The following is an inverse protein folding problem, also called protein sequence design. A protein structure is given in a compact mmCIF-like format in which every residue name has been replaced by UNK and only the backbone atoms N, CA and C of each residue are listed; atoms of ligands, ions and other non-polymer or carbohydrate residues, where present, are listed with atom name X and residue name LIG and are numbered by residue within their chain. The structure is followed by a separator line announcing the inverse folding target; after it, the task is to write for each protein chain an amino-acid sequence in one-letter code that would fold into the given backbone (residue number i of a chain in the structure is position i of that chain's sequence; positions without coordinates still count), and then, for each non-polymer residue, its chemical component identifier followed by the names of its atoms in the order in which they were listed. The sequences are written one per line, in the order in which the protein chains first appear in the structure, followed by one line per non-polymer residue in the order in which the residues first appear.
data_IF_600714110485
#
_entry.id   IF_600714110485
#
_cell.length_a   1.000
_cell.length_b   1.000
_cell.length_c   1.000
_cell.angle_alpha   90.00
_cell.angle_beta   90.00
_cell.angle_gamma   90.00
#
_symmetry.space_group_name_H-M   'P 1'
#
loop_
_entity.id
_entity.type
_entity.pdbx_description
1 polymer ?
#
# COMPACT_ATOMS: atom_id res chain seq x y z
N UNK A 1 -1.99 -10.09 4.85
CA UNK A 1 -0.20 -9.88 5.25
C UNK A 1 0.32 -11.12 6.27
N UNK A 2 1.00 -11.95 5.86
CA UNK A 2 1.62 -12.69 6.19
C UNK A 2 2.60 -12.32 7.92
N UNK A 3 2.82 -12.97 9.15
CA UNK A 3 4.05 -12.20 9.86
C UNK A 3 5.10 -12.76 9.47
N UNK A 4 6.09 -11.98 9.87
CA UNK A 4 7.65 -12.33 9.69
C UNK A 4 8.02 -13.71 9.68
N UNK A 5 7.59 -14.65 10.52
CA UNK A 5 7.75 -16.05 11.55
C UNK A 5 7.32 -16.69 10.25
N UNK A 6 6.03 -16.76 9.97
CA UNK A 6 5.10 -17.42 8.99
C UNK A 6 5.21 -17.23 7.53
N UNK A 7 6.25 -16.23 7.05
CA UNK A 7 6.19 -16.05 5.86
C UNK A 7 8.18 -16.60 5.80
N UNK A 8 9.27 -16.65 6.61
CA UNK A 8 10.21 -17.55 6.51
C UNK A 8 9.88 -19.02 6.74
N UNK A 9 8.59 -19.33 7.40
CA UNK A 9 8.67 -21.06 7.66
C UNK A 9 8.07 -21.19 5.91
N UNK A 10 7.21 -20.48 5.69
CA UNK A 10 6.58 -20.88 4.35
C UNK A 10 7.97 -21.04 3.46
N UNK A 11 8.42 -19.87 3.22
CA UNK A 11 9.88 -20.01 2.34
C UNK A 11 10.73 -21.27 2.84
N UNK A 12 11.11 -21.32 3.57
CA UNK A 12 11.46 -22.74 3.61
C UNK A 12 10.98 -23.80 3.59
N UNK A 13 9.56 -24.11 3.72
CA UNK A 13 8.73 -25.53 3.22
C UNK A 13 8.40 -25.31 1.29
N UNK A 14 8.62 -24.02 0.73
CA UNK A 14 8.51 -23.94 -0.56
C UNK A 14 9.51 -24.20 -1.14
N UNK A 15 10.98 -24.02 -0.47
CA UNK A 15 12.41 -24.16 -0.38
C UNK A 15 12.34 -25.43 -0.72
N UNK A 16 12.14 -26.28 -0.03
CA UNK A 16 12.16 -27.90 0.56
C UNK A 16 11.45 -28.39 -0.92
N UNK A 17 10.42 -28.35 -0.72
CA UNK A 17 9.13 -28.51 -1.94
C UNK A 17 9.95 -28.50 -3.57
N UNK A 18 10.28 -27.56 -3.51
CA UNK A 18 11.39 -26.84 -5.00
C UNK A 18 12.44 -28.12 -4.93
N UNK A 19 12.68 -28.67 -4.24
CA UNK A 19 14.44 -29.43 -4.07
C UNK A 19 13.92 -30.80 -4.25
N UNK A 20 12.46 -31.18 -3.84
CA UNK A 20 11.95 -32.77 -3.82
C UNK A 20 11.37 -32.70 -5.55
N UNK A 21 10.41 -31.63 -6.24
CA UNK A 21 10.07 -31.69 -7.32
C UNK A 21 11.60 -31.51 -8.48
N UNK A 22 12.62 -31.17 -8.16
CA UNK A 22 13.51 -31.04 -8.91
C UNK A 22 14.12 -32.58 -8.92
N UNK A 23 14.34 -32.83 -7.67
CA UNK A 23 15.00 -34.68 -7.21
C UNK A 23 13.72 -35.19 -8.56
N UNK A 24 12.78 -35.36 -8.26
CA UNK A 24 12.06 -36.23 -9.27
C UNK A 24 12.15 -35.92 -10.37
N UNK A 25 11.91 -34.70 -10.86
CA UNK A 25 12.48 -33.94 -12.24
C UNK A 25 13.52 -34.90 -13.11
N UNK A 26 14.22 -35.20 -12.40
CA UNK A 26 16.03 -35.72 -12.41
C UNK A 26 15.58 -37.09 -12.55
N UNK A 27 15.21 -37.88 -11.30
CA UNK A 27 14.62 -39.24 -11.72
C UNK A 27 13.70 -39.67 -13.03
N UNK A 28 13.08 -38.76 -13.34
CA UNK A 28 12.35 -39.03 -14.76
C UNK A 28 13.32 -38.67 -15.82
N UNK A 29 14.16 -37.91 -15.94
CA UNK A 29 15.07 -37.54 -16.91
C UNK A 29 15.65 -38.64 -17.26
N UNK A 30 16.37 -39.58 -16.06
CA UNK A 30 16.93 -40.22 -16.22
C UNK A 30 16.87 -41.88 -16.12
N UNK A 31 14.89 -42.05 -15.40
CA UNK A 31 14.29 -43.11 -15.67
C UNK A 31 14.54 -43.66 -17.18
N UNK A 32 14.18 -45.40 -17.12
CA UNK A 32 13.98 -45.99 -18.37
C UNK A 32 12.46 -45.95 -19.43
N UNK A 33 11.93 -45.11 -18.74
CA UNK A 33 10.31 -44.39 -18.98
C UNK A 33 10.71 -44.33 -21.10
N UNK A 34 9.45 -44.50 -21.99
CA UNK A 34 9.49 -44.21 -23.22
C UNK A 34 9.45 -42.59 -22.99
N UNK A 35 9.99 -42.14 -24.17
CA UNK A 35 10.12 -40.72 -24.25
C UNK A 35 8.83 -39.47 -24.36
N UNK A 36 8.07 -40.09 -25.01
CA UNK A 36 6.66 -39.91 -24.22
C UNK A 36 5.87 -39.63 -23.18
N UNK A 37 6.12 -40.60 -21.97
CA UNK A 37 6.24 -40.72 -20.88
C UNK A 37 6.78 -39.66 -20.50
N UNK A 38 7.93 -39.82 -21.01
CA UNK A 38 8.57 -38.96 -20.23
C UNK A 38 8.72 -37.64 -20.34
N UNK A 39 8.16 -37.14 -21.63
CA UNK A 39 7.78 -35.74 -21.60
C UNK A 39 6.63 -35.60 -20.97
N UNK A 40 5.75 -36.20 -21.14
CA UNK A 40 4.23 -35.72 -20.11
C UNK A 40 4.95 -35.97 -18.92
N UNK A 41 5.68 -36.23 -18.10
CA UNK A 41 5.81 -36.05 -16.49
C UNK A 41 6.69 -35.09 -16.31
N UNK A 42 7.87 -34.41 -17.43
CA UNK A 42 8.68 -33.69 -16.80
C UNK A 42 7.87 -32.48 -17.28
N UNK A 43 6.70 -32.11 -18.60
CA UNK A 43 6.00 -30.78 -18.36
C UNK A 43 4.99 -30.41 -17.38
N UNK A 44 4.72 -31.68 -16.48
CA UNK A 44 3.89 -31.57 -15.41
C UNK A 44 4.55 -31.25 -14.01
N UNK A 45 5.77 -31.55 -13.82
CA UNK A 45 7.05 -30.83 -12.74
C UNK A 45 7.30 -29.84 -13.52
N UNK A 46 7.65 -29.20 -14.54
CA UNK A 46 7.95 -27.94 -14.51
C UNK A 46 6.47 -26.87 -14.73
N UNK A 47 5.71 -27.20 -14.44
CA UNK A 47 4.19 -26.07 -14.40
C UNK A 47 4.49 -26.39 -12.84
N UNK A 48 4.53 -27.40 -12.21
CA UNK A 48 4.21 -27.07 -10.66
C UNK A 48 5.67 -26.34 -9.96
N UNK A 49 6.90 -26.72 -10.78
CA UNK A 49 7.92 -25.63 -10.23
C UNK A 49 7.70 -24.54 -10.50
N UNK A 50 7.31 -23.94 -11.67
CA UNK A 50 6.71 -22.17 -11.92
C UNK A 50 5.78 -22.52 -10.89
N UNK A 51 4.93 -22.64 -10.36
CA UNK A 51 3.76 -22.70 -9.49
C UNK A 51 4.39 -22.56 -8.06
N UNK A 52 5.54 -22.91 -7.73
CA UNK A 52 5.61 -23.14 -6.73
C UNK A 52 7.51 -21.52 -6.30
N UNK A 53 7.42 -21.49 -7.60
CA UNK A 53 8.48 -20.50 -7.79
C UNK A 53 7.79 -19.12 -7.18
N UNK A 54 6.16 -18.93 -8.67
CA UNK A 54 5.60 -17.78 -8.23
C UNK A 54 5.19 -17.69 -6.73
N UNK A 55 4.82 -18.73 -5.72
CA UNK A 55 4.48 -18.66 -4.28
C UNK A 55 5.55 -18.38 -3.71
N UNK A 56 6.79 -18.80 -3.99
CA UNK A 56 8.10 -18.40 -3.47
C UNK A 56 8.37 -16.73 -3.53
N UNK A 57 8.39 -16.29 -4.66
CA UNK A 57 8.69 -14.98 -4.87
C UNK A 57 7.32 -14.20 -3.70
N UNK A 58 6.07 -14.64 -4.22
CA UNK A 58 5.49 -13.68 -3.37
C UNK A 58 5.57 -13.65 -1.94
N UNK A 59 5.53 -14.32 -1.33
CA UNK A 59 6.17 -14.83 -0.20
C UNK A 59 7.47 -14.26 -0.04
N UNK A 60 8.52 -13.71 -0.72
CA UNK A 60 9.54 -13.11 -0.62
C UNK A 60 9.35 -11.06 -0.74
N UNK A 61 8.12 -11.28 -1.21
CA UNK A 61 7.33 -9.76 -1.68
C UNK A 61 7.15 -9.26 -0.50
N UNK A 62 6.55 -10.41 0.38
CA UNK A 62 5.43 -10.09 1.85
C UNK A 62 7.28 -9.82 2.94
N UNK A 63 8.30 -10.63 2.73
CA UNK A 63 8.88 -10.20 3.43
C UNK A 63 10.25 -8.85 2.83
N UNK A 64 10.72 -8.18 1.77
CA UNK A 64 11.01 -7.21 1.21
C UNK A 64 10.26 -5.95 1.33
N UNK A 65 8.88 -6.22 1.41
CA UNK A 65 8.07 -5.14 1.40
C UNK A 65 7.31 -4.08 2.96
N UNK A 66 7.84 -5.36 3.73
CA UNK A 66 7.86 -5.16 5.57
C UNK A 66 9.38 -4.68 5.82
N UNK A 67 10.08 -3.81 5.76
CA UNK A 67 12.12 -3.78 6.14
C UNK A 67 11.60 -4.17 7.27
N UNK A 68 12.72 -5.45 8.12
CA UNK A 68 12.98 -5.77 8.92
C UNK A 68 12.84 -5.07 10.63
N UNK A 69 13.01 -3.15 10.09
CA UNK A 69 13.30 -2.65 11.19
C UNK A 69 11.65 -2.12 11.82
N UNK A 70 10.88 -2.41 10.83
CA UNK A 70 9.03 -2.30 11.27
C UNK A 70 8.42 -3.58 11.76
N UNK A 71 9.16 -4.68 12.19
CA UNK A 71 8.86 -5.76 12.95
C UNK A 71 8.84 -5.16 14.21
N UNK A 72 9.22 -4.46 15.05
CA UNK A 72 8.52 -3.99 16.43
C UNK A 72 7.32 -3.58 15.97
N UNK A 73 6.49 -3.15 15.58
CA UNK A 73 4.86 -3.01 15.04
C UNK A 73 4.29 -4.40 14.47
N UNK A 74 4.85 -5.43 14.48
CA UNK A 74 4.43 -6.82 13.72
C UNK A 74 2.90 -7.22 14.56
N UNK A 75 3.28 -6.87 15.97
CA UNK A 75 1.92 -7.78 16.62
C UNK A 75 0.74 -6.51 16.69
N UNK A 76 0.70 -5.28 16.97
CA UNK A 76 0.37 -4.31 16.48
C UNK A 76 -0.71 -4.18 15.38
N UNK A 77 0.13 -4.30 14.35
CA UNK A 77 -0.27 -4.58 12.64
C UNK A 77 -0.97 -5.75 12.46
N UNK A 78 -1.20 -6.73 13.31
CA UNK A 78 -1.62 -8.01 13.26
C UNK A 78 -3.23 -8.04 13.90
N UNK A 79 -3.24 -7.45 15.06
CA UNK A 79 -4.05 -6.94 15.83
C UNK A 79 -4.95 -5.98 15.26
N UNK A 80 -4.43 -4.81 14.95
CA UNK A 80 -5.02 -3.78 13.84
C UNK A 80 -5.85 -4.29 12.53
N UNK A 81 -4.92 -5.51 11.86
CA UNK A 81 -5.55 -5.77 10.94
C UNK A 81 -6.20 -7.06 10.54
N UNK A 82 -6.27 -7.69 11.78
CA UNK A 82 -7.67 -8.63 12.36
C UNK A 82 -8.86 -7.77 12.30
N UNK A 83 -8.85 -6.89 13.45
CA UNK A 83 -10.02 -6.25 13.57
C UNK A 83 -10.51 -5.33 12.90
N UNK A 84 -9.75 -4.55 11.42
CA UNK A 84 -10.47 -4.00 9.95
C UNK A 84 -10.43 -4.92 8.99
N UNK A 85 -10.18 -6.30 9.44
CA UNK A 85 -10.68 -6.98 8.43
C UNK A 85 -12.15 -7.69 8.50
N UNK A 86 -12.00 -8.11 10.06
CA UNK A 86 -13.69 -8.54 10.60
C UNK A 86 -14.49 -7.21 10.16
N UNK A 87 -14.08 -6.01 10.20
CA UNK A 87 -14.99 -5.23 9.95
C UNK A 87 -15.38 -5.13 7.95
N UNK A 88 -14.91 -5.76 7.45
CA UNK A 88 -14.74 -6.13 6.04
C UNK A 88 -13.85 -4.55 5.58
N UNK A 89 -13.00 -4.55 5.86
CA UNK A 89 -12.15 -3.30 5.61
C UNK A 89 -10.60 -4.28 5.26
N UNK A 90 -10.17 -4.90 4.24
CA UNK A 90 -9.37 -5.44 3.71
C UNK A 90 -8.59 -4.54 3.41
N UNK A 91 -6.76 -5.00 3.90
CA UNK A 91 -5.78 -4.25 3.82
C UNK A 91 -5.40 -3.48 1.93
N UNK A 92 -5.92 -4.55 1.00
CA UNK A 92 -5.47 -3.59 -0.01
C UNK A 92 -6.68 -2.31 -0.11
N UNK A 93 -7.54 -2.24 -0.27
CA UNK A 93 -8.40 -1.86 0.24
C UNK A 93 -8.74 -0.04 0.95
N UNK A 94 -7.80 -0.23 2.13
CA UNK A 94 -7.30 0.73 2.66
C UNK A 94 -6.89 1.87 2.24
N UNK A 95 -6.91 3.25 2.45
CA UNK A 95 -6.23 4.33 1.86
C UNK A 95 -6.02 5.17 3.11
N UNK A 96 -4.45 5.11 2.79
CA UNK A 96 -4.23 6.50 3.76
C UNK A 96 -4.38 8.43 3.32
N UNK A 97 -5.16 8.76 4.40
CA UNK A 97 -4.91 9.70 3.62
C UNK A 97 -3.54 10.88 4.58
N UNK A 98 -3.34 11.55 3.45
CA UNK A 98 -2.05 12.35 4.15
C UNK A 98 -2.82 13.97 3.82
N UNK A 99 -2.27 14.63 4.92
CA UNK A 99 -3.33 16.22 5.11
C UNK A 99 -3.03 17.27 6.01
N UNK A 100 -2.66 18.32 5.87
CA UNK A 100 -2.70 19.25 6.83
C UNK A 100 -3.93 18.76 7.69
N UNK A 101 -3.19 19.62 8.95
CA UNK A 101 -4.58 19.43 10.40
C UNK A 101 -4.94 21.06 10.08
N UNK A 102 -6.60 21.36 10.89
CA UNK A 102 -7.00 21.99 11.17
C UNK A 102 -6.21 22.93 12.46
N UNK A 103 -5.64 24.25 12.37
CA UNK A 103 -4.94 24.65 13.34
C UNK A 103 -5.86 25.48 14.56
N UNK A 104 -7.06 25.69 14.54
CA UNK A 104 -7.87 26.67 15.00
C UNK A 104 -7.51 28.28 14.37
N UNK A 105 -6.92 28.65 13.73
CA UNK A 105 -6.27 30.10 13.66
C UNK A 105 -7.05 30.69 12.69
N UNK A 106 -7.95 30.03 11.91
CA UNK A 106 -8.84 30.59 11.04
C UNK A 106 -10.02 29.76 10.06
N UNK A 107 -11.33 29.82 11.16
CA UNK A 107 -12.59 28.40 11.36
C UNK A 107 -12.64 28.61 9.42
N UNK A 108 -12.55 29.73 9.01
CA UNK A 108 -12.94 29.51 7.62
C UNK A 108 -11.91 28.64 6.51
N UNK A 109 -10.54 28.97 6.96
CA UNK A 109 -9.73 27.74 6.45
C UNK A 109 -9.45 26.33 6.94
N UNK A 110 -9.79 26.03 8.23
CA UNK A 110 -10.06 24.86 8.66
C UNK A 110 -11.33 24.20 7.86
N UNK A 111 -12.39 25.07 7.93
CA UNK A 111 -14.09 24.55 7.27
C UNK A 111 -14.02 23.98 5.70
N UNK A 112 -12.84 24.90 5.04
CA UNK A 112 -12.35 24.64 3.53
C UNK A 112 -11.52 23.28 3.55
N UNK A 113 -10.53 23.07 4.52
CA UNK A 113 -9.95 21.84 4.59
C UNK A 113 -10.46 20.65 4.45
N UNK A 114 -11.45 20.79 6.12
CA UNK A 114 -11.93 19.34 6.02
C UNK A 114 -13.49 19.34 5.02
N UNK A 115 -14.00 20.24 4.25
CA UNK A 115 -14.77 20.13 3.15
C UNK A 115 -13.87 19.56 2.09
N UNK A 116 -12.41 19.59 1.71
CA UNK A 116 -11.51 19.05 0.74
C UNK A 116 -11.29 17.56 1.15
N UNK A 117 -11.13 17.62 2.87
CA UNK A 117 -10.40 15.89 3.16
C UNK A 117 -11.64 15.23 3.21
N UNK A 118 -13.14 15.69 3.14
CA UNK A 118 -14.17 15.25 3.16
C UNK A 118 -14.88 14.58 1.73
N UNK A 119 -14.79 15.34 1.23
CA UNK A 119 -14.87 15.35 -0.08
C UNK A 119 -13.72 13.62 -0.71
N UNK A 120 -12.62 13.65 -0.33
CA UNK A 120 -11.65 12.41 -0.49
C UNK A 120 -12.11 11.32 0.39
N UNK A 121 -12.34 11.73 1.56
CA UNK A 121 -12.91 10.38 1.84
C UNK A 121 -13.98 9.65 1.67
N UNK A 122 -15.23 10.28 0.91
CA UNK A 122 -16.27 10.27 0.16
C UNK A 122 -16.42 9.61 -1.16
N UNK A 123 -14.97 10.39 -1.68
CA UNK A 123 -14.33 9.72 -3.40
C UNK A 123 -14.00 8.07 -3.07
N UNK A 124 -13.40 8.11 -2.21
CA UNK A 124 -12.74 6.78 -1.53
C UNK A 124 -13.71 5.54 -1.41
N UNK A 125 -14.58 5.89 -0.48
CA UNK A 125 -15.69 5.58 -0.26
C UNK A 125 -16.58 4.88 -1.53
N UNK A 126 -17.08 5.71 -1.93
CA UNK A 126 -17.59 5.48 -3.74
C UNK A 126 -16.99 4.55 -4.02
N UNK A 127 -15.77 4.21 -4.37
CA UNK A 127 -14.78 3.26 -5.22
C UNK A 127 -14.87 1.94 -4.10
N UNK A 128 -15.10 2.00 -3.07
CA UNK A 128 -15.65 0.72 -2.35
C UNK A 128 -13.93 0.84 -1.57
N UNK A 129 -13.43 1.35 -1.06
CA UNK A 129 -12.05 2.07 -0.24
C UNK A 129 -12.90 2.39 0.75
N UNK A 130 -11.87 2.46 1.88
CA UNK A 130 -11.28 2.59 3.57
C UNK A 130 -10.53 3.67 3.19
N UNK A 131 -10.98 5.04 3.67
CA UNK A 131 -10.08 6.04 4.23
C UNK A 131 -9.45 5.96 5.31
N UNK A 132 -8.22 6.20 6.24
CA UNK A 132 -7.60 6.19 7.10
C UNK A 132 -6.84 7.58 7.29
N UNK A 133 -6.94 7.89 8.10
CA UNK A 133 -6.73 9.26 8.89
C UNK A 133 -6.24 9.41 10.02
N UNK A 134 -5.01 9.40 10.59
CA UNK A 134 -3.56 8.77 11.44
C UNK A 134 -4.55 10.01 12.78
N UNK A 135 -5.14 11.02 12.75
CA UNK A 135 -6.12 11.56 13.49
C UNK A 135 -7.57 10.80 14.35
N UNK A 136 -7.57 10.08 13.39
CA UNK A 136 -8.78 9.25 13.69
C UNK A 136 -9.02 7.72 14.57
N UNK A 137 -7.66 6.92 14.50
CA UNK A 137 -7.69 5.91 15.00
C UNK A 137 -6.15 5.77 15.68
N UNK A 138 -5.77 6.09 16.64
CA UNK A 138 -4.26 5.87 17.75
C UNK A 138 -3.89 4.60 18.05
N UNK A 139 -3.09 3.76 17.14
CA UNK A 139 -2.59 2.55 17.12
C UNK A 139 -1.05 2.88 17.93
N UNK A 140 -0.36 3.98 18.00
CA UNK A 140 1.01 4.05 19.09
C UNK A 140 0.78 5.29 19.92
N UNK A 141 1.51 5.50 21.43
CA UNK A 141 1.33 6.86 21.90
C UNK A 141 1.86 8.03 21.56
N UNK A 142 3.23 7.60 20.39
CA UNK A 142 4.37 8.39 19.85
C UNK A 142 3.62 8.49 18.41
N UNK A 143 3.40 10.06 18.12
CA UNK A 143 2.67 10.42 16.67
C UNK A 143 3.39 9.49 15.65
N UNK A 144 4.83 9.75 15.72
CA UNK A 144 5.53 9.25 14.56
C UNK A 144 5.57 7.76 14.17
N UNK A 145 5.56 7.12 15.55
CA UNK A 145 4.85 5.52 14.89
C UNK A 145 3.78 5.42 14.92
N UNK A 146 3.01 6.33 15.51
CA UNK A 146 1.35 5.93 14.61
C UNK A 146 1.28 6.00 13.45
N UNK A 147 1.93 7.12 12.97
CA UNK A 147 1.86 7.34 11.47
C UNK A 147 2.41 6.29 10.96
N UNK A 148 3.87 5.77 11.19
CA UNK A 148 3.86 4.60 10.36
C UNK A 148 3.21 3.31 10.52
N UNK A 149 2.51 3.49 11.79
CA UNK A 149 2.21 1.85 11.50
C UNK A 149 0.31 2.46 10.74
N UNK A 150 -0.41 3.61 10.33
CA UNK A 150 -0.94 3.58 9.89
C UNK A 150 -0.36 3.64 8.14
N UNK A 151 0.32 3.59 7.80
CA UNK A 151 1.04 3.92 6.12
C UNK A 151 1.58 2.45 6.29
N UNK A 152 2.00 1.46 7.28
CA UNK A 152 2.04 0.39 6.87
C UNK A 152 0.89 -0.62 6.83
N UNK A 153 -0.64 -0.04 7.63
CA UNK A 153 -1.90 -0.83 7.84
C UNK A 153 -2.66 -0.49 6.23
N UNK A 154 -2.06 0.34 5.80
CA UNK A 154 -2.56 0.55 4.23
C UNK A 154 -1.81 -0.08 3.15
N UNK A 155 -2.73 -0.27 2.46
CA UNK A 155 -1.90 -1.35 0.73
C UNK A 155 -1.84 0.27 -0.07
N UNK A 156 -2.32 1.46 -0.14
CA UNK A 156 -2.29 2.87 -0.85
C UNK A 156 -2.30 3.91 -0.05
N UNK A 157 -1.79 4.92 -1.04
CA UNK A 157 -2.23 6.13 0.01
C UNK A 157 -2.82 7.55 -0.99
N UNK A 158 -3.29 8.36 -0.72
CA UNK A 158 -3.74 9.73 -1.05
C UNK A 158 -2.89 10.89 -0.58
N UNK A 159 -2.26 12.39 -1.05
CA UNK A 159 -1.53 13.20 -0.39
C UNK A 159 -2.40 14.31 -1.15
N UNK A 160 -2.64 15.21 -0.18
CA UNK A 160 -3.63 16.02 -0.57
C UNK A 160 -2.22 17.38 -0.48
N UNK A 161 -2.44 18.18 -1.28
CA UNK A 161 -0.69 18.76 -1.54
C UNK A 161 -1.51 20.41 -1.94
N UNK A 162 -1.33 21.14 -1.25
CA UNK A 162 -2.31 22.43 -1.40
C UNK A 162 -1.26 23.50 -0.80
N UNK A 163 -1.63 24.88 -0.61
CA UNK A 163 -0.89 26.31 -0.31
C UNK A 163 -1.92 26.97 0.33
N UNK A 164 -2.99 26.33 0.58
CA UNK A 164 -4.43 27.55 0.71
C UNK A 164 -4.45 27.90 2.40
N UNK A 165 -4.75 26.64 2.97
CA UNK A 165 -4.71 26.42 4.03
C UNK A 165 -3.35 27.25 5.06
N UNK A 166 -1.80 26.53 4.74
CA UNK A 166 -0.83 27.47 4.87
C UNK A 166 0.22 26.81 4.05
N UNK A 167 0.62 28.18 3.78
CA UNK A 167 1.68 28.61 2.37
C UNK A 167 2.98 27.64 2.43
N UNK A 168 2.66 27.46 3.77
CA UNK A 168 4.04 26.37 3.66
C UNK A 168 4.41 25.33 3.51
N UNK A 169 5.37 24.36 2.95
CA UNK A 169 5.55 23.13 2.69
C UNK A 169 5.49 22.62 4.02
N UNK A 170 4.54 21.15 3.96
CA UNK A 170 3.88 20.30 4.77
C UNK A 170 5.08 19.32 4.94
N UNK A 171 6.13 19.38 5.86
CA UNK A 171 6.62 18.17 6.11
C UNK A 171 6.35 16.78 6.44
N UNK A 172 5.58 17.39 6.87
CA UNK A 172 4.91 15.77 7.64
C UNK A 172 3.96 15.06 6.24
N UNK A 173 3.14 15.48 5.49
CA UNK A 173 2.67 15.07 4.18
C UNK A 173 3.98 14.73 3.26
N UNK A 174 4.72 15.33 2.74
CA UNK A 174 6.06 15.33 2.08
C UNK A 174 6.58 13.90 2.56
N UNK A 175 7.14 13.72 3.60
CA UNK A 175 7.60 12.73 4.39
C UNK A 175 6.64 11.37 4.35
N UNK A 176 5.45 11.40 4.70
CA UNK A 176 4.43 10.43 4.42
C UNK A 176 4.48 10.11 3.01
N UNK A 177 4.43 10.19 2.13
CA UNK A 177 4.59 10.62 0.82
C UNK A 177 5.66 9.67 0.00
N UNK A 178 6.42 10.38 0.37
CA UNK A 178 8.23 10.08 0.37
C UNK A 178 7.85 8.39 0.14
N UNK A 179 7.83 7.93 2.17
CA UNK A 179 7.92 6.79 2.79
C UNK A 179 6.95 5.66 2.17
N UNK A 180 5.63 6.02 1.69
CA UNK A 180 4.87 5.56 0.97
C UNK A 180 5.48 4.98 -0.35
N UNK A 181 5.97 5.68 -1.01
CA UNK A 181 6.58 5.69 -2.33
C UNK A 181 7.73 4.45 -2.46
N UNK A 182 8.77 4.81 -1.27
CA UNK A 182 9.92 4.33 -1.13
C UNK A 182 9.72 2.88 -1.05
N UNK A 183 8.66 2.48 0.06
CA UNK A 183 7.72 1.35 0.45
C UNK A 183 7.09 0.70 -1.25
N UNK A 184 6.96 1.07 -2.41
CA UNK A 184 6.21 0.77 -3.51
C UNK A 184 4.57 0.75 -3.37
N UNK A 185 4.18 1.47 -2.31
CA UNK A 185 3.17 1.56 -2.31
C UNK A 185 2.66 2.63 -3.04
N UNK A 186 1.57 2.39 -4.18
CA UNK A 186 1.29 3.11 -4.82
C UNK A 186 0.31 4.23 -4.36
N UNK A 187 0.94 5.39 -4.94
CA UNK A 187 -0.06 6.77 -3.65
C UNK A 187 -0.32 7.82 -4.92
N UNK A 188 -2.31 7.94 -4.78
CA UNK A 188 -2.37 9.32 -5.16
C UNK A 188 -1.88 10.82 -5.00
N UNK A 189 -0.87 11.53 -5.92
CA UNK A 189 -0.68 13.15 -5.47
C UNK A 189 -1.66 14.22 -5.98
N UNK A 190 -2.86 14.51 -5.19
CA UNK A 190 -3.60 15.29 -5.93
C UNK A 190 -2.46 16.99 -4.67
N UNK A 191 -2.46 17.68 -6.02
CA UNK A 191 -2.23 19.31 -5.91
C UNK A 191 -3.30 19.99 -6.36
N UNK A 192 -3.48 20.84 -5.75
CA UNK A 192 -4.37 22.00 -5.54
C UNK A 192 -3.75 22.66 -7.02
N UNK A 193 -4.83 23.72 -7.81
CA UNK A 193 -4.76 24.07 -8.94
C UNK A 193 -3.97 25.60 -8.94
N UNK A 194 -4.09 26.08 -7.84
CA UNK A 194 -3.29 27.61 -7.70
C UNK A 194 -1.55 27.18 -6.65
N UNK A 195 -1.33 25.88 -6.64
CA UNK A 195 -0.09 25.80 -6.55
C UNK A 195 0.82 26.51 -7.00
N UNK A 196 1.65 27.14 -7.12
CA UNK A 196 2.06 27.76 -8.19
C UNK A 196 3.55 27.22 -8.43
N UNK A 197 3.85 26.52 -7.78
CA UNK A 197 5.49 25.87 -7.54
C UNK A 197 5.52 25.00 -6.70
N UNK A 198 5.43 23.52 -7.53
CA UNK A 198 5.54 22.28 -8.03
C UNK A 198 6.62 21.87 -7.78
N UNK A 199 8.22 21.28 -7.11
CA UNK A 199 9.02 21.14 -7.23
C UNK A 199 9.58 19.79 -8.50
N UNK A 200 10.34 20.44 -9.55
CA UNK A 200 10.25 19.48 -10.66
C UNK A 200 10.41 18.36 -10.77
N UNK A 201 11.20 18.07 -9.40
CA UNK A 201 11.40 16.18 -9.50
C UNK A 201 10.20 15.88 -9.05
N UNK A 202 9.09 15.91 -8.61
CA UNK A 202 8.45 15.58 -8.25
C UNK A 202 6.59 16.22 -9.42
N UNK A 203 6.55 17.26 -10.51
CA UNK A 203 5.86 17.71 -11.22
C UNK A 203 5.47 16.39 -11.88
N UNK A 204 6.18 15.50 -12.23
CA UNK A 204 6.18 14.45 -13.24
C UNK A 204 5.21 13.09 -12.18
N UNK A 205 4.82 13.70 -11.26
CA UNK A 205 4.28 12.55 -10.75
C UNK A 205 2.84 12.99 -9.78
N UNK A 206 2.67 14.69 -10.30
CA UNK A 206 1.11 14.70 -10.20
C UNK A 206 0.31 13.83 -11.28
N UNK A 207 -0.66 13.03 -10.55
CA UNK A 207 -1.83 12.45 -11.42
C UNK A 207 -2.90 13.27 -11.54
N UNK A 208 -3.49 14.24 -10.39
CA UNK A 208 -4.37 15.02 -10.39
C UNK A 208 -4.42 16.35 -9.96
N UNK A 209 -4.90 17.47 -10.19
CA UNK A 209 -5.18 18.79 -9.93
C UNK A 209 -6.71 18.68 -9.47
N UNK A 210 -6.58 19.85 -8.06
CA UNK A 210 -8.19 19.68 -7.55
C UNK A 210 -8.10 20.93 -7.20
N UNK A 211 -9.57 21.02 -7.23
CA UNK A 211 -10.01 22.68 -6.98
C UNK A 211 -10.33 23.01 -5.65
N UNK A 212 -9.86 23.48 -4.77
CA UNK A 212 -9.91 23.78 -3.31
C UNK A 212 -11.49 25.03 -3.09
N UNK A 213 -11.54 25.44 -4.01
CA UNK A 213 -13.02 26.68 -3.39
C UNK A 213 -14.54 25.19 -4.23
N UNK A 214 -14.17 24.21 -4.55
CA UNK A 214 -15.22 23.27 -5.28
C UNK A 214 -14.85 21.99 -5.60
N UNK A 215 -14.18 21.02 -4.56
CA UNK A 215 -13.34 19.99 -4.23
C UNK A 215 -14.45 18.99 -5.15
N UNK A 216 -15.66 19.22 -4.75
CA UNK A 216 -16.43 17.84 -5.00
C UNK A 216 -16.72 18.04 -7.06
N UNK A 217 -16.47 18.96 -7.68
CA UNK A 217 -16.54 19.25 -9.12
C UNK A 217 -15.70 18.32 -9.70
N UNK A 218 -14.23 17.76 -8.44
CA UNK A 218 -13.44 17.21 -9.78
C UNK A 218 -12.22 15.68 -8.75
N UNK A 219 -12.67 16.08 -7.44
CA UNK A 219 -11.82 15.12 -6.65
C UNK A 219 -12.39 13.96 -7.21
N UNK A 220 -13.33 13.57 -7.24
CA UNK A 220 -14.42 11.99 -6.87
C UNK A 220 -13.66 11.67 -8.74
N UNK A 221 -13.44 12.44 -9.95
CA UNK A 221 -12.54 12.09 -10.71
C UNK A 221 -11.45 11.66 -11.48
N UNK A 222 -11.15 12.13 -10.30
CA UNK A 222 -9.32 11.67 -9.85
C UNK A 222 -8.90 10.62 -9.01
N UNK A 223 -9.73 10.59 -8.07
CA UNK A 223 -9.71 9.26 -7.28
C UNK A 223 -10.48 8.37 -8.30
N UNK A 224 -11.04 8.49 -9.15
CA UNK A 224 -12.12 7.41 -9.85
C UNK A 224 -11.11 7.06 -10.83
N UNK A 225 -10.17 7.15 -11.69
CA UNK A 225 -9.33 7.32 -12.71
C UNK A 225 -7.84 6.60 -12.07
N UNK A 226 -7.44 7.48 -10.96
CA UNK A 226 -6.04 7.56 -10.97
C UNK A 226 -5.89 6.29 -9.41
N UNK A 227 -6.76 6.54 -8.33
CA UNK A 227 -6.35 5.69 -7.52
C UNK A 227 -6.23 4.35 -8.11
N UNK A 228 -5.03 3.83 -7.63
CA UNK A 228 -4.24 2.57 -8.21
C UNK A 228 -4.67 1.38 -7.40
#
# INVERSE_FOLDING_TARGET
MRSYEEALKLLLALSSEMTKLNRTRKEYLNSGLNAADKAEKVDRLDDQLAQVERERIDVLQDLVLFPPHHLQYAQLLEQFNQTLNGQGKPYERRVFIMTKYCDGANAQLDSQLEAVIGTVKAAVVARGYHPQLAAETKLHPNLWENIECQMLACGRGIAIVEDRFNPKLNPNVAMEWGWMRAMKKPVLYLVEKAVAQVPADVAGLIQGRFDWDNPQANIPQLVAQDLP
#
